data_IF_718546602598
#
_entry.id   IF_718546602598
#
_cell.length_a   1.000
_cell.length_b   1.000
_cell.length_c   1.000
_cell.angle_alpha   90.00
_cell.angle_beta   90.00
_cell.angle_gamma   90.00
#
_symmetry.space_group_name_H-M   'P 1'
#
loop_
_entity.id
_entity.type
_entity.pdbx_description
1 polymer ?
#
# COMPACT_ATOMS: atom_id res chain seq x y z
N UNK A 1 5.63 22.60 -90.96
CA UNK A 1 5.64 23.80 -89.45
C UNK A 1 5.50 22.84 -88.77
N UNK A 2 6.67 22.63 -87.43
CA UNK A 2 6.61 22.03 -86.21
C UNK A 2 6.13 22.88 -85.18
N UNK A 3 4.92 21.82 -84.81
CA UNK A 3 4.19 21.79 -83.45
C UNK A 3 4.80 21.12 -81.97
N UNK A 4 5.57 22.17 -80.92
CA UNK A 4 6.29 21.18 -80.03
C UNK A 4 4.68 21.03 -78.75
N UNK A 5 5.00 19.92 -78.27
CA UNK A 5 4.38 19.82 -77.72
C UNK A 5 5.28 19.17 -76.00
N UNK A 6 4.77 20.16 -75.03
CA UNK A 6 5.11 19.68 -73.89
C UNK A 6 4.44 19.56 -72.72
N UNK A 7 5.17 18.38 -72.91
CA UNK A 7 4.21 17.15 -71.35
C UNK A 7 4.93 18.10 -69.98
N UNK A 8 3.88 18.57 -68.76
CA UNK A 8 4.02 18.99 -67.53
C UNK A 8 3.78 17.32 -66.87
N UNK A 9 5.28 16.91 -66.27
CA UNK A 9 4.92 16.11 -65.22
C UNK A 9 4.78 16.72 -63.86
N UNK A 10 3.45 16.76 -63.47
CA UNK A 10 2.97 16.78 -61.92
C UNK A 10 3.65 15.69 -60.95
N UNK A 11 4.22 16.46 -60.56
CA UNK A 11 5.05 15.33 -59.50
C UNK A 11 4.38 15.30 -57.67
N UNK A 12 3.40 13.98 -57.48
CA UNK A 12 2.60 14.25 -56.77
C UNK A 12 3.58 13.89 -55.10
N UNK A 13 3.29 14.81 -54.23
CA UNK A 13 3.86 14.43 -52.71
C UNK A 13 2.57 14.01 -51.89
N UNK A 14 2.80 12.75 -51.75
CA UNK A 14 2.24 12.31 -50.08
C UNK A 14 2.80 12.55 -49.06
N UNK A 15 2.30 13.27 -48.53
CA UNK A 15 2.78 13.63 -46.97
C UNK A 15 1.74 12.57 -46.34
N UNK A 16 2.93 12.00 -45.45
CA UNK A 16 2.21 10.98 -44.88
C UNK A 16 2.29 11.42 -43.47
N UNK A 17 0.72 12.10 -42.85
CA UNK A 17 0.68 12.35 -41.39
C UNK A 17 1.40 11.33 -40.20
N UNK A 18 2.39 11.41 -39.91
CA UNK A 18 2.80 10.86 -38.51
C UNK A 18 2.10 11.81 -37.75
N UNK A 19 1.12 10.61 -37.14
CA UNK A 19 0.15 10.44 -35.97
C UNK A 19 1.09 10.21 -34.28
N UNK A 20 1.80 11.12 -34.11
CA UNK A 20 2.52 10.97 -32.75
C UNK A 20 1.21 10.71 -31.51
N UNK A 21 0.95 9.90 -30.90
CA UNK A 21 0.15 9.27 -30.22
C UNK A 21 0.85 9.90 -29.04
N UNK A 22 0.47 11.12 -28.74
CA UNK A 22 0.82 11.69 -27.13
C UNK A 22 0.34 10.96 -26.31
N UNK A 23 1.23 10.13 -25.36
CA UNK A 23 0.67 9.68 -23.99
C UNK A 23 0.25 10.79 -23.76
N UNK A 24 -1.23 10.55 -23.16
CA UNK A 24 -1.70 11.74 -22.14
C UNK A 24 -1.14 10.82 -20.66
N UNK A 25 0.17 11.96 -20.01
CA UNK A 25 0.27 11.80 -18.77
C UNK A 25 -1.01 12.15 -18.11
N UNK A 26 -1.47 11.57 -17.27
CA UNK A 26 -2.77 12.09 -16.01
C UNK A 26 -2.12 12.75 -15.50
N UNK A 27 -2.79 14.64 -15.59
CA UNK A 27 -2.33 15.41 -14.30
C UNK A 27 -2.45 14.78 -13.22
N UNK A 28 -2.37 15.57 -11.89
CA UNK A 28 -2.47 14.99 -10.85
C UNK A 28 -3.69 15.96 -10.13
N UNK A 29 -4.84 15.32 -10.34
CA UNK A 29 -5.33 15.66 -9.69
C UNK A 29 -4.74 17.36 -9.11
N UNK A 30 -6.14 18.25 -9.08
CA UNK A 30 -5.16 19.80 -7.98
C UNK A 30 -5.01 19.05 -6.13
N UNK A 31 -5.51 18.14 -5.80
CA UNK A 31 -5.10 17.65 -4.30
C UNK A 31 -4.56 15.97 -4.30
N UNK A 32 -3.40 16.08 -3.92
CA UNK A 32 -2.77 15.11 -3.34
C UNK A 32 -3.49 13.94 -2.74
N UNK A 33 -2.95 12.69 -3.04
CA UNK A 33 -3.68 11.47 -2.54
C UNK A 33 -3.29 11.82 -0.91
N UNK A 34 -4.54 10.98 -0.33
CA UNK A 34 -4.02 11.23 1.14
C UNK A 34 -4.63 9.74 1.39
N UNK A 35 -3.09 9.28 1.96
CA UNK A 35 -3.17 7.14 2.46
C UNK A 35 -2.92 7.31 4.09
N UNK A 36 -3.78 6.35 4.44
CA UNK A 36 -3.17 6.35 6.19
C UNK A 36 -2.91 5.02 6.07
N UNK A 37 -2.04 4.99 7.10
CA UNK A 37 -1.41 3.83 7.90
C UNK A 37 -2.34 3.47 8.87
N UNK A 38 -3.19 2.37 8.82
CA UNK A 38 -3.54 2.12 10.28
C UNK A 38 -2.86 0.62 10.66
N UNK A 39 -2.59 1.17 12.04
CA UNK A 39 -1.29 -0.08 11.85
C UNK A 39 -0.91 -0.19 13.80
N UNK A 40 0.07 -1.06 14.34
CA UNK A 40 0.22 -1.35 15.49
C UNK A 40 2.00 -0.58 15.83
N UNK A 41 2.91 -0.81 16.32
CA UNK A 41 4.59 -0.41 16.82
C UNK A 41 5.24 -0.25 15.37
N UNK A 42 4.33 -1.44 14.31
CA UNK A 42 5.74 -1.36 13.78
C UNK A 42 5.35 0.01 12.44
N UNK A 43 3.62 0.46 12.68
CA UNK A 43 3.58 1.62 11.99
C UNK A 43 4.24 2.73 12.23
N UNK A 44 3.91 2.76 13.94
CA UNK A 44 3.60 3.70 14.42
C UNK A 44 5.06 4.72 14.41
N UNK A 45 6.46 3.71 13.91
CA UNK A 45 7.98 3.87 14.33
C UNK A 45 8.58 4.09 16.21
N UNK A 46 8.11 2.73 16.58
CA UNK A 46 8.78 2.19 17.67
C UNK A 46 10.24 2.35 18.21
N UNK A 47 10.34 3.47 18.46
CA UNK A 47 11.56 3.90 19.36
C UNK A 47 12.48 4.54 17.80
N UNK A 48 11.92 4.99 17.26
CA UNK A 48 12.70 5.75 15.97
C UNK A 48 12.08 7.29 15.83
N UNK A 49 13.04 8.29 15.03
CA UNK A 49 12.79 9.75 14.95
C UNK A 49 12.01 9.82 14.07
N UNK A 50 10.57 10.04 14.25
CA UNK A 50 9.85 10.02 13.38
C UNK A 50 9.36 10.03 11.56
N UNK A 51 11.04 11.08 11.01
CA UNK A 51 11.32 10.51 9.89
C UNK A 51 12.04 9.32 9.66
N UNK A 52 11.72 8.36 10.61
CA UNK A 52 12.28 6.98 9.89
C UNK A 52 10.66 5.82 10.16
N UNK A 53 10.18 6.58 10.47
CA UNK A 53 8.21 5.82 11.08
C UNK A 53 8.11 5.05 9.40
N UNK A 54 7.82 4.16 9.35
CA UNK A 54 7.44 3.21 8.31
C UNK A 54 6.46 3.97 6.78
N UNK A 55 5.64 4.72 7.62
CA UNK A 55 4.66 6.30 6.63
C UNK A 55 5.90 7.11 6.19
N UNK A 56 6.35 7.61 7.43
CA UNK A 56 7.27 9.01 6.22
C UNK A 56 8.16 8.24 5.43
N UNK A 57 8.52 7.75 5.62
CA UNK A 57 9.83 6.53 4.93
C UNK A 57 9.07 6.28 3.59
N UNK A 58 7.71 5.74 3.04
CA UNK A 58 6.91 5.53 2.30
C UNK A 58 6.90 6.79 1.39
N UNK A 59 5.98 7.69 2.57
CA UNK A 59 6.02 9.35 1.84
C UNK A 59 6.84 9.60 1.00
N UNK A 60 8.04 9.27 1.57
CA UNK A 60 9.43 9.89 0.67
C UNK A 60 9.60 9.45 -0.12
N UNK A 61 9.47 8.23 -0.33
CA UNK A 61 9.74 7.25 -1.38
C UNK A 61 8.75 7.44 -2.30
N UNK A 62 7.41 7.73 -2.44
CA UNK A 62 6.40 8.02 -3.24
C UNK A 62 6.52 9.22 -3.50
N UNK A 63 6.91 10.13 -3.47
CA UNK A 63 7.61 11.62 -3.87
C UNK A 63 8.52 11.35 -4.44
N UNK A 64 9.89 10.83 -4.30
CA UNK A 64 10.87 10.28 -5.53
C UNK A 64 10.40 10.02 -6.45
N UNK A 65 9.07 9.51 -6.18
CA UNK A 65 8.88 8.76 -7.76
C UNK A 65 7.58 9.67 -8.79
N UNK A 66 7.67 10.88 -8.01
CA UNK A 66 7.14 12.03 -8.62
C UNK A 66 5.55 11.61 -8.38
N UNK A 67 5.02 11.33 -7.32
CA UNK A 67 3.92 10.70 -6.97
C UNK A 67 3.02 11.86 -5.32
N UNK A 68 1.88 13.03 -6.06
CA UNK A 68 1.25 13.83 -4.89
C UNK A 68 0.62 12.89 -4.05
N UNK A 69 1.55 12.32 -3.01
CA UNK A 69 1.04 11.52 -1.90
C UNK A 69 1.32 12.43 -0.40
N UNK A 70 0.42 11.75 0.44
CA UNK A 70 0.68 12.06 1.77
C UNK A 70 0.21 10.83 2.53
N UNK A 71 1.36 10.22 3.43
CA UNK A 71 1.03 9.00 4.24
C UNK A 71 0.69 9.28 5.61
N UNK A 72 -0.31 9.51 6.14
CA UNK A 72 -0.54 9.96 7.42
C UNK A 72 -0.01 8.72 8.52
N UNK A 73 0.08 8.38 9.40
CA UNK A 73 1.00 7.68 10.27
C UNK A 73 -0.55 7.62 11.65
N UNK A 74 -1.36 6.47 11.53
CA UNK A 74 -2.12 6.27 12.17
C UNK A 74 -2.17 4.80 12.90
N UNK A 75 -0.58 4.68 13.42
CA UNK A 75 0.32 3.48 13.93
C UNK A 75 -0.30 3.76 15.78
N UNK A 76 -0.36 2.76 16.20
CA UNK A 76 -0.83 2.84 18.09
C UNK A 76 0.63 1.44 18.59
N UNK A 77 1.28 1.59 19.02
CA UNK A 77 2.46 0.89 19.69
C UNK A 77 1.27 -0.03 20.65
N UNK A 78 1.78 -1.48 20.47
CA UNK A 78 1.05 -2.17 21.06
C UNK A 78 -0.77 -2.44 21.00
N UNK A 79 -0.81 -1.91 19.92
CA UNK A 79 -2.57 -1.84 19.40
C UNK A 79 -2.88 -3.67 18.92
N UNK A 80 -3.65 -4.07 19.44
CA UNK A 80 -4.64 -5.35 18.60
C UNK A 80 -5.17 -4.75 17.44
N UNK A 81 -5.80 -6.12 16.42
CA UNK A 81 -6.87 -5.75 15.78
C UNK A 81 -8.26 -5.26 16.34
N UNK A 82 -8.26 -5.41 17.54
CA UNK A 82 -9.65 -4.96 18.30
C UNK A 82 -9.64 -3.44 18.86
N UNK A 83 -8.59 -2.78 19.24
CA UNK A 83 -7.90 -1.18 19.35
C UNK A 83 -7.69 -0.70 18.21
N UNK A 84 -7.65 -1.63 16.82
CA UNK A 84 -7.66 -0.82 16.00
C UNK A 84 -9.43 -0.71 15.35
N UNK A 85 -10.02 -1.84 15.54
CA UNK A 85 -11.04 -1.16 15.39
C UNK A 85 -12.14 -0.10 16.38
N UNK A 86 -11.81 -0.05 17.40
CA UNK A 86 -12.30 0.20 18.01
C UNK A 86 -11.85 2.20 17.69
N UNK A 87 -11.00 2.23 17.42
CA UNK A 87 -10.39 3.47 16.68
C UNK A 87 -10.57 3.99 15.91
N UNK A 88 -11.36 2.62 14.75
CA UNK A 88 -11.17 3.15 13.06
C UNK A 88 -11.69 3.97 12.61
N UNK A 89 -13.13 4.99 13.00
CA UNK A 89 -13.55 6.29 12.61
C UNK A 89 -13.02 7.38 12.73
N UNK A 90 -12.07 7.21 13.82
CA UNK A 90 -11.26 8.56 14.52
C UNK A 90 -10.20 8.26 13.69
N UNK A 91 -9.23 7.20 13.26
CA UNK A 91 -7.84 7.42 12.55
C UNK A 91 -8.45 7.54 11.41
N UNK A 92 -9.25 6.97 10.90
CA UNK A 92 -9.70 6.63 9.42
C UNK A 92 -10.46 8.12 8.98
N UNK A 93 -10.16 9.18 8.83
CA UNK A 93 -11.14 10.43 8.55
C UNK A 93 -11.75 10.98 7.54
N UNK A 94 -12.79 11.57 7.12
CA UNK A 94 -13.40 11.92 6.02
C UNK A 94 -12.17 12.42 5.30
N UNK A 95 -12.00 12.59 3.64
CA UNK A 95 -11.33 12.60 2.59
C UNK A 95 -10.01 11.46 2.60
N UNK A 96 -10.09 10.37 3.28
CA UNK A 96 -8.89 9.70 3.32
C UNK A 96 -9.44 9.01 1.74
N UNK A 97 -8.04 8.31 1.11
CA UNK A 97 -8.46 7.86 0.01
C UNK A 97 -8.30 6.66 0.03
N UNK A 98 -7.42 5.95 0.25
CA UNK A 98 -6.92 4.56 1.01
C UNK A 98 -6.32 4.27 1.74
N UNK A 99 -6.47 2.88 2.28
CA UNK A 99 -5.70 2.29 3.90
C UNK A 99 -4.70 1.46 3.72
N UNK A 100 -3.69 1.55 4.36
CA UNK A 100 -2.75 0.21 4.42
C UNK A 100 -3.07 -0.07 5.99
N UNK A 101 -3.87 -1.17 6.10
CA UNK A 101 -4.15 -1.79 7.24
C UNK A 101 -3.52 -3.06 7.65
N UNK A 102 -2.32 -2.38 8.53
CA UNK A 102 -1.20 -3.13 9.22
C UNK A 102 -1.58 -3.97 10.72
N UNK A 103 -2.48 -4.71 11.20
CA UNK A 103 -2.84 -5.06 12.36
C UNK A 103 -2.59 -6.43 12.96
N UNK A 104 -2.58 -7.21 13.78
CA UNK A 104 -2.36 -8.55 14.42
C UNK A 104 -1.14 -9.05 14.68
N UNK A 105 -0.22 -8.30 14.65
CA UNK A 105 0.67 -8.35 15.14
C UNK A 105 0.78 -8.86 16.72
N UNK A 106 0.15 -8.12 17.23
CA UNK A 106 -0.12 -7.89 18.67
C UNK A 106 -0.88 -8.83 19.57
N UNK A 107 -1.87 -9.28 18.61
CA UNK A 107 -2.64 -10.10 18.54
C UNK A 107 -2.07 -11.43 18.42
N UNK A 108 -1.06 -11.62 17.74
CA UNK A 108 -0.30 -13.49 17.25
C UNK A 108 0.21 -13.24 18.70
N UNK A 109 0.90 -11.93 19.66
CA UNK A 109 1.92 -12.10 20.24
C UNK A 109 1.26 -12.32 21.72
N UNK A 110 0.46 -12.10 21.93
CA UNK A 110 -0.60 -12.25 23.13
C UNK A 110 -1.47 -13.21 23.13
N UNK A 111 -1.56 -14.32 22.03
CA UNK A 111 -1.78 -15.67 22.00
C UNK A 111 -3.24 -15.41 21.83
N UNK A 112 -4.25 -14.17 21.31
CA UNK A 112 -5.52 -14.09 21.24
C UNK A 112 -6.40 -15.36 20.52
N UNK A 113 -7.48 -15.44 20.20
CA UNK A 113 -7.47 -16.64 19.40
C UNK A 113 -8.16 -16.16 18.10
N UNK A 114 -7.19 -16.42 16.93
CA UNK A 114 -7.33 -15.98 15.66
C UNK A 114 -8.81 -15.97 14.95
N UNK A 115 -9.19 -16.44 15.65
CA UNK A 115 -11.18 -16.25 15.39
C UNK A 115 -11.74 -14.72 15.71
N UNK A 116 -10.89 -14.36 16.85
CA UNK A 116 -11.06 -12.48 17.40
C UNK A 116 -10.24 -11.64 16.38
N UNK A 117 -9.60 -12.18 15.80
CA UNK A 117 -8.12 -11.05 15.12
C UNK A 117 -9.31 -11.24 13.75
N UNK A 118 -9.45 -11.76 13.18
CA UNK A 118 -10.32 -12.71 12.14
C UNK A 118 -11.37 -12.06 11.82
N UNK A 119 -12.04 -11.56 12.47
CA UNK A 119 -13.33 -10.82 12.86
C UNK A 119 -13.14 -9.36 12.77
N UNK A 120 -12.02 -9.15 13.40
CA UNK A 120 -11.96 -7.28 13.90
C UNK A 120 -11.42 -6.87 12.07
N UNK A 121 -10.29 -7.65 11.83
CA UNK A 121 -9.98 -7.26 10.71
C UNK A 121 -11.39 -6.97 9.80
N UNK A 122 -12.07 -8.51 9.75
CA UNK A 122 -12.94 -8.13 8.57
C UNK A 122 -14.34 -7.45 8.63
N UNK A 123 -13.80 -6.84 10.00
CA UNK A 123 -15.33 -5.65 10.38
C UNK A 123 -14.34 -4.47 9.94
N UNK A 124 -13.44 -4.19 9.89
CA UNK A 124 -12.39 -3.05 9.59
C UNK A 124 -12.60 -3.08 8.27
N UNK A 125 -12.71 -4.13 7.13
CA UNK A 125 -12.44 -4.25 5.66
C UNK A 125 -13.84 -3.87 5.33
N UNK A 126 -14.77 -4.60 6.02
CA UNK A 126 -16.25 -4.37 5.54
C UNK A 126 -17.00 -2.71 5.80
N UNK A 127 -16.13 -1.85 6.86
CA UNK A 127 -16.67 -0.79 6.70
C UNK A 127 -15.67 -0.04 6.43
N UNK A 128 -14.67 -0.04 5.66
CA UNK A 128 -13.84 0.90 4.95
C UNK A 128 -14.06 0.71 3.38
N UNK A 129 -14.72 -0.37 2.82
CA UNK A 129 -15.25 -0.67 1.79
C UNK A 129 -16.35 -0.08 1.30
N UNK A 130 -17.28 -0.33 3.06
CA UNK A 130 -18.75 0.64 2.67
C UNK A 130 -18.89 2.18 2.38
N UNK A 131 -17.42 2.71 2.43
CA UNK A 131 -17.05 4.22 2.85
C UNK A 131 -16.35 4.15 1.16
N UNK A 132 -16.17 2.88 0.46
CA UNK A 132 -15.52 3.24 -0.86
C UNK A 132 -14.03 3.10 -0.66
N UNK A 133 -13.39 3.03 0.61
CA UNK A 133 -11.80 3.45 0.60
C UNK A 133 -11.37 1.76 0.23
N UNK A 134 -10.17 1.97 -0.81
CA UNK A 134 -9.24 1.02 -1.53
C UNK A 134 -8.42 0.80 -0.16
N UNK A 135 -7.82 -0.39 -0.19
CA UNK A 135 -7.13 -1.24 1.43
C UNK A 135 -5.96 -1.98 0.31
N UNK A 136 -4.81 -1.93 1.25
CA UNK A 136 -3.97 -2.20 1.14
C UNK A 136 -3.43 -3.61 2.44
N UNK A 137 -3.89 -4.66 2.47
CA UNK A 137 -3.75 -5.29 3.75
C UNK A 137 -2.27 -6.01 3.57
N UNK A 138 -1.46 -5.64 4.81
CA UNK A 138 -0.24 -5.91 5.26
C UNK A 138 -0.33 -7.18 6.54
N UNK A 139 -0.18 -8.23 5.74
CA UNK A 139 -0.05 -9.86 6.39
C UNK A 139 0.75 -9.24 7.79
N UNK A 140 0.00 -10.46 8.62
CA UNK A 140 1.48 -10.73 9.66
C UNK A 140 1.62 -12.51 9.35
N UNK A 141 2.18 -13.26 10.15
CA UNK A 141 2.31 -14.41 10.67
C UNK A 141 2.95 -14.45 11.88
N UNK A 142 2.30 -15.52 12.51
CA UNK A 142 2.34 -16.33 13.91
C UNK A 142 3.50 -16.59 13.98
N UNK A 143 4.38 -15.73 15.17
CA UNK A 143 5.38 -16.57 15.65
C UNK A 143 5.91 -17.51 16.65
N UNK A 144 6.83 -18.53 15.95
CA UNK A 144 7.36 -19.78 15.82
C UNK A 144 6.62 -20.32 16.89
N UNK A 145 7.32 -19.28 18.33
CA UNK A 145 6.99 -20.24 19.46
C UNK A 145 5.05 -20.06 19.93
N UNK A 146 4.43 -20.17 19.46
CA UNK A 146 3.44 -19.77 19.29
C UNK A 146 2.68 -21.41 19.16
N UNK A 147 3.56 -22.03 18.62
CA UNK A 147 2.97 -23.30 18.31
C UNK A 147 2.18 -23.75 16.99
N UNK A 148 1.99 -25.05 15.99
CA UNK A 148 1.47 -24.73 15.24
C UNK A 148 0.16 -25.04 14.88
N UNK A 149 -0.48 -25.42 16.11
CA UNK A 149 -2.04 -25.08 15.91
C UNK A 149 -2.68 -23.85 16.04
N UNK A 150 -1.57 -23.02 16.53
CA UNK A 150 -2.13 -21.88 16.90
C UNK A 150 -1.78 -20.66 15.15
N UNK A 151 -0.86 -21.09 14.72
CA UNK A 151 -0.33 -20.81 13.51
C UNK A 151 -1.41 -20.97 12.26
N UNK A 152 -1.71 -22.48 12.57
CA UNK A 152 -3.00 -23.06 11.24
C UNK A 152 -3.80 -22.03 11.25
N UNK A 153 -4.36 -21.70 12.80
CA UNK A 153 -5.42 -20.56 12.26
C UNK A 153 -5.29 -19.40 12.07
N UNK A 154 -3.86 -18.94 12.92
CA UNK A 154 -3.53 -17.35 12.27
C UNK A 154 -3.40 -17.20 11.21
N UNK A 155 -2.34 -17.62 10.56
CA UNK A 155 -1.24 -17.35 9.30
C UNK A 155 -2.49 -17.37 8.25
N UNK A 156 -3.47 -18.39 8.22
CA UNK A 156 -4.47 -17.93 6.89
C UNK A 156 -5.26 -17.03 6.71
N UNK A 157 -5.19 -15.80 7.85
CA UNK A 157 -6.30 -14.51 8.34
C UNK A 157 -6.06 -13.70 7.06
N UNK A 158 -5.08 -13.34 6.68
CA UNK A 158 -4.64 -12.44 5.82
C UNK A 158 -4.99 -12.87 4.29
N UNK A 159 -4.46 -13.86 3.86
CA UNK A 159 -4.86 -14.04 2.30
C UNK A 159 -6.04 -14.69 2.11
N UNK A 160 -6.79 -15.37 3.60
CA UNK A 160 -8.02 -15.33 3.26
C UNK A 160 -9.25 -14.86 3.03
N UNK A 161 -8.68 -13.01 3.81
CA UNK A 161 -10.12 -12.15 3.49
C UNK A 161 -8.71 -11.45 2.43
N UNK A 162 -8.27 -11.77 1.95
CA UNK A 162 -7.18 -10.62 0.85
C UNK A 162 -8.21 -11.18 -0.62
N UNK A 163 -8.46 -12.53 -0.60
CA UNK A 163 -8.98 -13.34 -1.54
C UNK A 163 -10.60 -13.12 -1.59
N UNK A 164 -10.74 -13.19 -0.37
CA UNK A 164 -12.59 -12.82 -0.03
C UNK A 164 -13.25 -11.48 -0.56
N UNK A 165 -12.33 -10.70 -0.37
CA UNK A 165 -12.86 -9.36 -0.60
C UNK A 165 -12.26 -8.10 -1.61
N UNK A 166 -10.96 -8.75 -2.36
CA UNK A 166 -10.22 -8.27 -3.33
C UNK A 166 -9.24 -7.67 -3.37
N UNK A 167 -8.81 -7.73 -1.90
CA UNK A 167 -7.69 -7.20 -1.53
C UNK A 167 -6.18 -6.69 -2.50
N UNK A 168 -5.52 -5.59 -2.19
CA UNK A 168 -3.85 -5.38 -2.64
C UNK A 168 -3.47 -6.58 -1.08
N UNK A 169 -2.92 -7.54 -1.38
CA UNK A 169 -2.07 -8.48 -0.09
C UNK A 169 -0.44 -8.16 -0.10
N UNK A 170 0.13 -7.60 0.89
CA UNK A 170 1.34 -8.07 0.94
C UNK A 170 1.44 -8.47 2.19
N UNK A 171 1.67 -10.17 1.78
CA UNK A 171 2.09 -11.76 2.62
C UNK A 171 2.26 -11.60 3.97
N UNK A 172 3.60 -10.78 3.98
CA UNK A 172 4.48 -10.74 5.11
C UNK A 172 5.04 -9.38 5.35
N UNK A 173 4.70 -8.39 6.13
CA UNK A 173 4.93 -7.60 6.66
C UNK A 173 6.28 -7.20 6.63
N UNK A 174 6.94 -7.82 7.88
CA UNK A 174 8.31 -7.84 8.40
C UNK A 174 9.31 -8.78 6.96
N UNK A 175 8.63 -8.79 6.04
CA UNK A 175 10.16 -10.05 5.14
C UNK A 175 11.03 -9.29 4.78
N UNK A 176 12.16 -9.64 4.48
CA UNK A 176 13.61 -9.26 4.72
C UNK A 176 14.13 -8.51 5.82
N UNK A 177 12.99 -8.93 6.89
CA UNK A 177 13.51 -7.79 8.21
C UNK A 177 13.74 -8.48 9.25
N UNK A 178 12.52 -9.64 9.28
CA UNK A 178 12.39 -10.72 10.55
C UNK A 178 14.21 -11.95 10.42
N UNK A 179 14.77 -11.30 11.32
CA UNK A 179 16.05 -12.94 11.04
C UNK A 179 16.84 -12.37 10.35
N UNK A 180 16.38 -11.15 9.98
CA UNK A 180 18.26 -10.39 9.46
C UNK A 180 19.28 -10.08 9.92
N UNK A 181 20.03 -10.33 10.22
CA UNK A 181 20.87 -9.48 11.16
C UNK A 181 21.47 -8.10 10.91
N UNK A 182 20.72 -6.81 11.94
CA UNK A 182 20.83 -6.12 12.04
C UNK A 182 19.92 -5.18 11.26
N UNK A 183 18.84 -5.63 11.11
CA UNK A 183 17.42 -4.91 10.59
C UNK A 183 16.37 -4.84 11.60
N UNK A 184 16.66 -4.93 12.67
CA UNK A 184 15.57 -4.82 14.28
C UNK A 184 16.74 -4.00 14.98
N UNK A 185 15.31 -3.50 15.87
CA UNK A 185 15.78 -2.90 17.35
C UNK A 185 16.77 -3.75 17.84
N UNK A 186 17.05 -4.03 19.06
CA UNK A 186 17.62 -4.72 20.11
C UNK A 186 17.29 -5.72 20.70
N UNK A 187 15.27 -5.33 20.98
CA UNK A 187 14.52 -6.36 21.21
C UNK A 187 14.31 -7.70 19.84
N UNK A 188 14.72 -7.37 18.98
CA UNK A 188 15.11 -8.98 17.71
C UNK A 188 13.69 -8.54 17.42
N UNK A 189 12.46 -7.74 17.20
CA UNK A 189 11.26 -7.85 16.82
C UNK A 189 11.20 -6.39 15.87
N UNK A 190 11.29 -5.34 16.35
CA UNK A 190 10.70 -4.16 15.94
C UNK A 190 11.82 -3.28 14.61
N UNK A 191 11.51 -2.83 13.33
CA UNK A 191 12.21 -2.79 12.90
C UNK A 191 13.60 -1.78 13.21
N UNK A 192 14.36 -1.41 12.80
CA UNK A 192 15.17 -0.39 12.95
C UNK A 192 15.06 0.61 11.50
N UNK A 193 15.80 1.61 11.53
CA UNK A 193 15.60 2.77 10.35
C UNK A 193 16.36 1.90 9.05
N UNK A 194 17.02 0.67 9.29
CA UNK A 194 17.68 0.18 7.78
C UNK A 194 16.05 -0.89 7.52
N UNK A 195 15.65 -1.41 8.69
CA UNK A 195 14.83 -2.45 8.29
C UNK A 195 13.65 -1.69 7.64
N UNK A 196 13.30 -0.74 7.94
CA UNK A 196 12.25 0.28 7.56
C UNK A 196 12.54 0.38 6.27
N UNK A 197 13.75 0.71 5.59
CA UNK A 197 13.77 0.89 4.05
C UNK A 197 13.73 -0.15 3.60
N UNK A 198 13.83 -1.33 3.93
CA UNK A 198 13.68 -2.48 3.03
C UNK A 198 12.18 -2.98 3.09
N UNK A 199 11.36 -2.53 4.00
CA UNK A 199 9.78 -3.05 4.49
C UNK A 199 9.21 -1.85 3.04
N UNK A 200 9.87 -0.76 3.17
CA UNK A 200 9.40 0.65 1.99
C UNK A 200 9.47 -0.12 0.51
N UNK A 201 10.69 -0.60 0.19
CA UNK A 201 11.21 -1.10 -0.88
C UNK A 201 10.10 -1.91 -1.52
N UNK A 202 10.05 -3.34 -0.33
CA UNK A 202 9.35 -4.05 -0.93
C UNK A 202 7.81 -3.70 -1.19
N UNK A 203 7.31 -3.36 -0.22
CA UNK A 203 5.67 -2.92 -0.35
C UNK A 203 5.07 -2.07 -1.58
N UNK A 204 6.19 -1.05 -1.79
CA UNK A 204 5.97 0.01 -2.56
C UNK A 204 5.38 -0.17 -4.06
N UNK A 205 5.53 -0.91 -4.55
CA UNK A 205 4.77 -1.59 -5.80
C UNK A 205 3.58 -2.09 -5.70
N UNK A 206 3.56 -2.69 -4.90
CA UNK A 206 2.12 -2.82 -4.33
C UNK A 206 0.97 -1.49 -3.37
N UNK A 207 1.48 -0.64 -3.01
CA UNK A 207 1.41 0.95 -2.71
C UNK A 207 1.26 1.97 -4.15
N UNK A 208 1.92 1.38 -5.54
CA UNK A 208 1.89 2.03 -6.30
C UNK A 208 0.65 1.39 -6.99
N UNK A 209 0.30 0.69 -6.86
CA UNK A 209 -1.14 -0.87 -7.63
C UNK A 209 -2.51 0.31 -7.03
N UNK A 210 -1.74 0.12 -5.56
CA UNK A 210 -3.41 0.98 -4.84
C UNK A 210 -3.65 2.28 -4.97
N UNK A 211 -2.91 3.01 -5.12
CA UNK A 211 -2.59 4.05 -6.09
C UNK A 211 -3.60 4.20 -7.31
N UNK A 212 -3.05 3.52 -8.08
CA UNK A 212 -3.65 3.34 -9.67
C UNK A 212 -5.19 3.07 -9.26
N UNK A 213 -5.32 2.05 -8.66
CA UNK A 213 -6.69 1.44 -7.84
C UNK A 213 -7.63 2.69 -7.64
N UNK A 214 -7.05 3.75 -6.59
CA UNK A 214 -7.70 5.36 -6.19
C UNK A 214 -8.08 5.60 -7.42
N UNK A 215 -7.03 5.92 -8.20
CA UNK A 215 -6.75 7.55 -9.63
C UNK A 215 -7.94 6.78 -10.36
N UNK A 216 -7.59 5.46 -10.45
CA UNK A 216 -9.27 4.76 -11.97
C UNK A 216 -10.32 4.96 -11.07
N UNK A 217 -10.94 5.00 -9.89
CA UNK A 217 -12.40 4.92 -9.21
C UNK A 217 -12.54 6.36 -9.06
N UNK A 218 -11.85 7.56 -9.53
CA UNK A 218 -11.51 8.86 -9.68
C UNK A 218 -12.09 9.21 -10.99
N UNK A 219 -11.64 8.80 -11.59
CA UNK A 219 -11.47 8.99 -13.52
C UNK A 219 -12.98 8.64 -14.04
N UNK A 220 -14.03 7.75 -13.08
CA UNK A 220 -15.57 7.28 -13.47
C UNK A 220 -16.70 8.08 -12.47
#
# INVERSE_FOLDING_TARGET
MRGLFTSLLVAGFALAGLWQTAAQTATPAAGGLRIVVLGDSLSAGYQLPAADAFPARLEAALKARGLAVTVENAGVSGDTSTGGLERLDWSVGEGTDAVILELGGNDALRGIDPAITRRNLETIIERLQARRIPILLAGMLAPPNMGAAYAAGFNPIFPDLAAKYGLILDPFFLEGVMTVPGMTLPDGMHPNARGVVVMVGRILPKVEELIAKVLAGRGG
#
